data_IF_942634383591
#
_entry.id   IF_942634383591
#
_cell.length_a   1.000
_cell.length_b   1.000
_cell.length_c   1.000
_cell.angle_alpha   90.00
_cell.angle_beta   90.00
_cell.angle_gamma   90.00
#
_symmetry.space_group_name_H-M   'P 1'
#
loop_
_entity.id
_entity.type
_entity.pdbx_description
1 polymer ?
#
# COMPACT_ATOMS: atom_id res chain seq x y z
N UNK A 1 12.73 -9.10 0.51
CA UNK A 1 12.45 -10.30 1.40
C UNK A 1 11.72 -11.70 1.00
N UNK A 2 11.73 -12.26 0.98
CA UNK A 2 11.19 -13.72 1.05
C UNK A 2 10.69 -14.45 2.32
N UNK A 3 9.48 -14.41 2.19
CA UNK A 3 8.87 -15.50 3.38
C UNK A 3 7.67 -16.44 2.92
N UNK A 4 7.43 -17.31 4.32
CA UNK A 4 6.35 -17.91 4.24
C UNK A 4 5.51 -18.20 5.02
N UNK A 5 4.26 -18.45 5.04
CA UNK A 5 2.99 -18.44 5.83
C UNK A 5 3.39 -19.90 7.16
N UNK A 6 3.29 -19.30 8.42
CA UNK A 6 2.82 -20.91 9.18
C UNK A 6 1.57 -20.82 9.41
N UNK A 7 0.23 -21.88 9.60
CA UNK A 7 -0.66 -22.15 10.27
C UNK A 7 -1.37 -20.49 9.79
N UNK A 8 -1.76 -19.50 11.14
CA UNK A 8 -2.21 -18.60 10.95
C UNK A 8 -1.34 -17.40 11.19
N UNK A 9 -0.13 -17.17 10.83
CA UNK A 9 0.45 -16.34 11.11
C UNK A 9 1.15 -15.98 9.42
N UNK A 10 1.31 -14.85 9.06
CA UNK A 10 1.59 -14.39 7.95
C UNK A 10 3.42 -14.15 7.65
N UNK A 11 3.93 -14.76 7.09
CA UNK A 11 5.50 -14.35 6.33
C UNK A 11 6.52 -14.25 8.11
N UNK A 12 6.10 -15.54 8.90
CA UNK A 12 6.56 -15.69 9.98
C UNK A 12 8.37 -16.39 9.99
N UNK A 13 8.48 -16.77 8.87
CA UNK A 13 9.52 -17.62 8.10
C UNK A 13 10.08 -16.78 6.66
N UNK A 14 11.14 -16.00 7.49
CA UNK A 14 11.46 -15.32 5.77
C UNK A 14 12.90 -14.83 6.33
N UNK A 15 13.76 -14.35 5.31
CA UNK A 15 14.99 -13.77 5.24
C UNK A 15 15.46 -12.65 4.16
N UNK A 16 16.29 -11.41 3.86
CA UNK A 16 16.45 -10.89 2.80
C UNK A 16 17.69 -11.42 2.00
N UNK A 17 16.43 -12.24 0.94
CA UNK A 17 17.76 -12.61 -0.22
C UNK A 17 17.28 -12.08 -1.50
N UNK A 18 18.35 -11.55 -2.44
CA UNK A 18 17.89 -11.20 -3.56
C UNK A 18 17.88 -11.98 -4.73
N UNK A 19 17.11 -12.05 -5.65
CA UNK A 19 16.71 -13.28 -6.93
C UNK A 19 18.02 -12.64 -7.97
N UNK A 20 18.92 -13.62 -8.46
CA UNK A 20 20.25 -13.22 -9.27
C UNK A 20 19.22 -12.49 -11.05
N UNK A 21 18.43 -13.25 -11.31
CA UNK A 21 17.27 -12.69 -11.97
C UNK A 21 15.75 -12.27 -11.62
N UNK A 22 15.17 -11.02 -12.08
CA UNK A 22 13.81 -10.97 -12.41
C UNK A 22 13.13 -10.97 -13.78
N UNK A 23 12.68 -12.18 -13.95
CA UNK A 23 11.73 -11.94 -15.15
C UNK A 23 10.49 -11.20 -15.22
N UNK A 24 10.14 -10.27 -16.02
CA UNK A 24 8.68 -10.16 -15.86
C UNK A 24 8.25 -10.04 -17.42
N UNK A 25 6.74 -10.85 -17.44
CA UNK A 25 6.16 -10.92 -18.79
C UNK A 25 4.86 -10.65 -18.35
N UNK A 26 4.44 -9.02 -18.93
CA UNK A 26 3.19 -8.63 -18.82
C UNK A 26 1.82 -9.01 -19.70
N UNK A 27 2.27 -9.72 -20.69
CA UNK A 27 1.34 -10.90 -21.42
C UNK A 27 0.67 -12.10 -20.29
N UNK A 28 1.33 -12.43 -19.44
CA UNK A 28 0.99 -13.27 -18.62
C UNK A 28 -0.63 -12.79 -17.72
N UNK A 29 -0.34 -10.99 -17.49
CA UNK A 29 -1.63 -10.29 -17.46
C UNK A 29 -2.98 -10.57 -18.10
N UNK A 30 -3.00 -10.95 -19.28
CA UNK A 30 -4.05 -11.01 -20.11
C UNK A 30 -5.05 -11.65 -19.71
N UNK A 31 -4.95 -13.02 -19.11
CA UNK A 31 -5.86 -14.23 -18.51
C UNK A 31 -6.23 -13.85 -16.52
N UNK A 32 -5.25 -12.65 -16.07
CA UNK A 32 -5.69 -12.43 -14.85
C UNK A 32 -7.27 -11.60 -14.69
N UNK A 33 -8.52 -12.30 -13.82
CA UNK A 33 -9.17 -11.70 -13.74
C UNK A 33 -9.37 -9.81 -13.88
N UNK A 34 -10.14 -9.12 -13.86
CA UNK A 34 -10.28 -7.67 -14.10
C UNK A 34 -9.69 -7.47 -12.30
N UNK A 35 -10.41 -7.76 -11.30
CA UNK A 35 -10.54 -7.69 -10.29
C UNK A 35 -8.71 -7.47 -9.25
N UNK A 36 -8.44 -8.53 -9.82
CA UNK A 36 -6.99 -9.25 -9.44
C UNK A 36 -5.85 -7.91 -10.08
N UNK A 37 -6.03 -7.77 -11.52
CA UNK A 37 -5.35 -6.39 -12.07
C UNK A 37 -5.22 -5.23 -11.60
N UNK A 38 -6.66 -5.01 -11.55
CA UNK A 38 -6.73 -3.20 -10.43
C UNK A 38 -6.44 -3.62 -9.68
N UNK A 39 -6.48 -4.37 -8.45
CA UNK A 39 -5.85 -4.96 -7.37
C UNK A 39 -4.31 -4.75 -7.55
N UNK A 40 -3.63 -4.90 -8.49
CA UNK A 40 -2.01 -4.60 -8.73
C UNK A 40 -1.80 -3.41 -8.49
N UNK A 41 -2.40 -3.15 -9.56
CA UNK A 41 -2.03 -1.20 -10.03
C UNK A 41 -2.35 -0.36 -8.74
N UNK A 42 -3.06 -0.74 -7.71
CA UNK A 42 -2.60 -0.11 -6.40
C UNK A 42 -1.35 0.09 -6.12
N UNK A 43 -0.43 -0.54 -5.89
CA UNK A 43 1.02 -0.76 -5.85
C UNK A 43 1.24 0.55 -6.89
N UNK A 44 1.30 0.43 -7.49
CA UNK A 44 1.93 1.50 -8.95
C UNK A 44 0.93 2.74 -8.50
N UNK A 45 -0.33 3.46 -8.19
CA UNK A 45 -0.58 4.06 -7.45
C UNK A 45 -0.15 4.35 -6.33
N UNK A 46 0.23 4.00 -5.59
CA UNK A 46 1.06 3.84 -4.28
C UNK A 46 2.63 4.60 -4.46
N UNK A 47 3.40 4.19 -5.41
CA UNK A 47 4.30 4.46 -5.75
C UNK A 47 4.46 5.71 -6.38
N UNK A 48 3.63 6.35 -7.48
CA UNK A 48 3.22 7.74 -7.82
C UNK A 48 3.15 8.18 -6.56
N UNK A 49 2.17 8.17 -5.37
CA UNK A 49 1.97 8.98 -4.69
C UNK A 49 3.45 9.22 -3.29
N UNK A 50 4.29 7.85 -3.39
CA UNK A 50 5.26 8.29 -2.35
C UNK A 50 6.55 8.81 -3.34
N UNK A 51 6.66 8.83 -4.20
CA UNK A 51 8.11 8.42 -5.06
C UNK A 51 7.83 9.70 -6.29
N UNK A 52 7.01 9.15 -7.51
CA UNK A 52 7.44 9.52 -8.67
C UNK A 52 6.17 9.54 -9.30
N UNK A 53 5.51 11.29 -8.86
CA UNK A 53 3.99 11.90 -8.98
C UNK A 53 3.83 11.35 -10.61
N UNK A 54 4.48 11.40 -11.78
CA UNK A 54 4.11 10.85 -13.05
C UNK A 54 3.46 9.98 -13.63
N UNK A 55 4.02 8.90 -12.62
CA UNK A 55 2.84 7.17 -12.35
C UNK A 55 1.28 7.51 -12.11
N UNK A 56 1.26 8.44 -11.54
CA UNK A 56 -0.36 9.17 -11.81
C UNK A 56 -1.04 9.62 -13.03
N UNK A 57 -0.28 10.51 -13.65
CA UNK A 57 -0.55 10.99 -14.79
C UNK A 57 -1.02 9.44 -15.94
N UNK A 58 -0.65 8.62 -15.96
CA UNK A 58 -0.89 7.07 -16.41
C UNK A 58 -2.15 6.41 -16.63
N UNK A 59 -2.98 6.89 -15.24
CA UNK A 59 -3.93 6.70 -14.36
C UNK A 59 -5.06 7.30 -14.97
N UNK A 60 -4.73 8.77 -14.69
CA UNK A 60 -6.04 10.24 -15.32
C UNK A 60 -5.98 10.48 -16.36
N UNK A 61 -5.03 10.03 -17.44
CA UNK A 61 -5.12 10.71 -18.88
C UNK A 61 -4.91 9.51 -19.59
N UNK A 62 -4.51 8.50 -19.53
CA UNK A 62 -3.62 7.15 -19.98
C UNK A 62 -5.02 5.78 -19.72
N UNK A 63 -4.88 4.79 -20.25
CA UNK A 63 -5.53 3.57 -19.73
C UNK A 63 -4.65 2.55 -19.56
N UNK A 64 -5.19 2.03 -18.16
CA UNK A 64 -3.77 1.23 -17.41
C UNK A 64 -3.87 -0.20 -17.95
N UNK A 65 -4.57 -0.93 -18.82
CA UNK A 65 -4.30 -1.58 -19.65
C UNK A 65 -4.05 -1.93 -20.54
N UNK A 66 -3.69 -0.82 -21.42
CA UNK A 66 -3.01 -0.14 -22.20
C UNK A 66 -1.38 0.05 -22.35
N UNK A 67 -1.15 0.42 -20.67
CA UNK A 67 0.10 0.96 -20.54
C UNK A 67 0.84 0.27 -19.46
N UNK A 68 0.36 -0.94 -19.31
CA UNK A 68 0.59 -1.58 -18.34
C UNK A 68 2.11 -1.79 -17.91
N UNK A 69 3.11 -2.01 -19.43
CA UNK A 69 4.39 -2.29 -19.37
C UNK A 69 5.18 -0.93 -18.61
N UNK A 70 4.55 0.52 -19.25
CA UNK A 70 5.38 1.96 -18.35
C UNK A 70 4.99 2.24 -17.20
N UNK A 71 3.72 1.20 -16.24
CA UNK A 71 3.38 1.06 -15.55
C UNK A 71 4.52 0.33 -14.14
N UNK A 72 4.52 -0.64 -15.04
CA UNK A 72 5.09 -1.94 -14.40
C UNK A 72 6.75 -1.18 -14.64
N UNK A 73 6.98 -0.67 -15.12
CA UNK A 73 8.54 -0.62 -15.67
C UNK A 73 8.70 0.68 -14.41
N UNK A 74 7.75 1.98 -14.47
CA UNK A 74 8.36 2.80 -13.59
C UNK A 74 7.87 2.74 -12.09
N UNK A 75 6.95 1.66 -11.89
CA UNK A 75 6.85 1.15 -10.23
C UNK A 75 8.13 1.01 -9.82
N UNK A 76 8.91 -0.30 -10.75
CA UNK A 76 10.10 -1.21 -10.88
C UNK A 76 11.37 0.26 -10.63
N UNK A 77 11.35 1.55 -10.88
CA UNK A 77 12.20 1.91 -10.85
C UNK A 77 12.11 2.55 -9.28
N UNK A 78 10.90 2.74 -9.09
CA UNK A 78 10.77 3.63 -7.60
C UNK A 78 11.14 2.53 -6.83
N UNK A 79 11.17 1.55 -6.74
CA UNK A 79 11.32 -0.01 -6.05
C UNK A 79 12.82 -0.01 -5.94
N UNK A 80 13.11 0.02 -6.84
CA UNK A 80 15.09 0.11 -7.38
C UNK A 80 15.58 0.95 -6.52
N UNK A 81 15.21 2.21 -7.07
CA UNK A 81 15.75 3.67 -6.24
C UNK A 81 15.61 3.40 -4.69
N UNK A 82 14.73 3.07 -4.08
CA UNK A 82 14.30 3.19 -2.84
C UNK A 82 14.72 1.72 -1.71
N UNK A 83 14.87 1.02 -2.32
CA UNK A 83 15.46 -0.71 -1.82
C UNK A 83 16.99 -0.67 -2.35
N UNK A 84 17.79 0.36 -3.06
CA UNK A 84 19.33 0.54 -3.33
C UNK A 84 19.58 1.74 -2.08
N UNK A 85 18.69 2.67 -1.46
CA UNK A 85 19.07 3.41 -0.58
C UNK A 85 18.89 2.79 0.72
N UNK A 86 18.22 1.99 1.00
CA UNK A 86 17.79 1.64 2.62
C UNK A 86 17.02 -0.19 2.30
N UNK A 87 18.40 -1.19 1.67
CA UNK A 87 18.07 -2.08 1.72
C UNK A 87 17.64 -3.48 3.03
N UNK A 88 17.70 -2.80 4.18
CA UNK A 88 17.07 -3.23 5.54
C UNK A 88 15.91 -2.65 5.87
N UNK A 89 15.16 -1.87 5.32
CA UNK A 89 14.11 -1.04 5.34
C UNK A 89 14.46 0.03 6.74
N UNK A 90 15.22 0.55 6.91
CA UNK A 90 15.53 1.19 8.41
C UNK A 90 14.92 2.70 8.75
N UNK A 91 15.49 3.49 7.31
CA UNK A 91 14.64 4.58 7.00
C UNK A 91 13.87 4.87 5.57
N UNK A 92 14.34 5.19 4.59
CA UNK A 92 13.67 5.17 3.49
C UNK A 92 12.72 4.70 3.31
N UNK A 93 12.91 3.48 2.93
CA UNK A 93 12.30 1.82 3.04
C UNK A 93 10.93 1.99 3.28
N UNK A 94 10.94 2.38 4.43
CA UNK A 94 9.27 2.64 5.18
C UNK A 94 8.14 3.21 4.61
N UNK A 95 8.79 4.16 3.52
CA UNK A 95 7.68 4.70 2.39
C UNK A 95 6.81 3.77 1.95
N UNK A 96 7.53 2.57 1.53
CA UNK A 96 6.65 1.43 0.91
C UNK A 96 5.48 1.13 1.63
N UNK A 97 5.46 0.91 2.62
CA UNK A 97 4.24 0.75 3.62
C UNK A 97 3.51 2.00 3.40
N UNK A 98 3.26 3.18 2.67
CA UNK A 98 2.26 3.73 2.47
C UNK A 98 0.57 3.00 2.40
N UNK A 99 -0.30 3.53 3.41
CA UNK A 99 -1.60 2.70 3.30
C UNK A 99 -1.60 1.54 4.29
N UNK A 100 0.02 0.70 3.96
CA UNK A 100 -0.13 -0.65 4.18
C UNK A 100 -0.50 -0.80 6.29
N UNK A 101 -0.08 0.17 6.43
CA UNK A 101 -0.42 0.68 8.47
C UNK A 101 -2.20 0.00 8.84
N UNK A 102 -2.88 0.76 8.21
CA UNK A 102 -4.49 0.77 7.91
C UNK A 102 -4.99 -0.82 7.16
N UNK A 103 -4.29 -0.49 6.25
CA UNK A 103 -4.67 -1.57 5.09
C UNK A 103 -4.30 -3.05 5.78
N UNK A 104 -3.70 -3.25 6.41
CA UNK A 104 -3.19 -4.94 6.95
C UNK A 104 -4.46 -4.59 8.04
N UNK A 105 -4.42 -4.26 9.14
CA UNK A 105 -6.20 -3.94 10.21
C UNK A 105 -7.14 -4.82 9.60
N UNK A 106 -7.64 -3.66 8.70
CA UNK A 106 -8.48 -4.82 7.55
C UNK A 106 -8.71 -5.41 6.90
N UNK A 107 -7.32 -5.81 6.08
CA UNK A 107 -7.16 -7.44 5.68
C UNK A 107 -7.31 -8.37 6.59
N UNK A 108 -7.04 -8.42 7.76
CA UNK A 108 -6.72 -9.47 8.87
C UNK A 108 -7.75 -9.28 9.64
N UNK A 109 -8.70 -8.33 9.47
CA UNK A 109 -10.47 -8.40 10.30
C UNK A 109 -11.34 -9.07 9.16
N UNK A 110 -11.00 -8.94 7.63
CA UNK A 110 -12.08 -8.94 6.88
C UNK A 110 -11.74 -10.71 6.33
N UNK A 111 -10.77 -10.37 6.26
CA UNK A 111 -10.25 -11.81 5.54
C UNK A 111 -9.76 -11.74 4.03
N UNK A 112 -8.96 -12.73 3.54
CA UNK A 112 -8.38 -12.62 1.72
C UNK A 112 -9.68 -12.91 0.96
N UNK A 113 -10.46 -13.55 1.61
CA UNK A 113 -11.95 -14.05 0.46
C UNK A 113 -12.60 -12.86 0.75
N UNK A 114 -13.39 -11.62 1.34
CA UNK A 114 -14.09 -10.44 1.14
C UNK A 114 -12.85 -9.54 0.29
N UNK A 115 -11.82 -8.73 0.96
CA UNK A 115 -11.00 -7.98 0.48
C UNK A 115 -9.68 -8.11 -0.34
N UNK A 116 -9.56 -8.05 -1.43
CA UNK A 116 -8.19 -8.15 -1.86
C UNK A 116 -6.79 -7.58 -1.24
N UNK A 117 -5.80 -7.43 -0.75
CA UNK A 117 -4.82 -6.74 -0.76
C UNK A 117 -4.57 -5.64 -0.77
N UNK A 118 -4.47 -5.32 -2.47
CA UNK A 118 -4.34 -3.47 -2.56
C UNK A 118 -5.57 -3.20 -2.15
N UNK A 119 -7.10 -3.34 -2.67
CA UNK A 119 -8.09 -2.78 -1.93
C UNK A 119 -8.09 -2.91 -0.59
N UNK A 120 -7.69 -3.08 0.36
CA UNK A 120 -7.65 -2.93 1.50
C UNK A 120 -5.77 -1.66 2.07
N UNK A 121 -5.30 -1.69 1.08
CA UNK A 121 -3.73 -1.20 0.93
C UNK A 121 -4.65 0.60 0.25
N UNK A 122 -5.65 0.31 -1.09
CA UNK A 122 -6.01 1.53 -1.35
C UNK A 122 -6.92 2.17 -0.09
N UNK A 123 -7.93 1.24 0.42
CA UNK A 123 -8.54 2.02 1.47
C UNK A 123 -7.50 3.01 2.79
N UNK A 124 -6.58 2.25 3.09
CA UNK A 124 -5.41 2.69 4.05
C UNK A 124 -4.99 3.78 3.53
N UNK A 125 -4.64 4.27 2.42
CA UNK A 125 -4.05 5.50 1.58
C UNK A 125 -4.61 6.36 1.99
N UNK A 126 -6.11 6.63 1.66
CA UNK A 126 -6.66 7.94 1.68
C UNK A 126 -6.60 8.64 3.10
N UNK A 127 -7.06 7.96 4.64
CA UNK A 127 -6.94 8.95 4.96
C UNK A 127 -5.39 9.21 5.55
N UNK A 128 -4.19 8.58 4.89
CA UNK A 128 -2.75 9.42 5.20
C UNK A 128 -2.69 10.70 3.97
N UNK A 129 -3.49 10.95 2.79
CA UNK A 129 -3.01 11.57 2.42
C UNK A 129 -3.77 13.16 3.17
N UNK A 130 -2.93 14.27 3.53
CA UNK A 130 -3.08 15.52 3.91
C UNK A 130 -3.18 16.91 3.31
N UNK A 131 -3.71 16.66 1.73
CA UNK A 131 -4.08 17.47 0.62
C UNK A 131 -5.21 16.99 0.38
N UNK A 132 -6.40 17.50 0.15
CA UNK A 132 -7.77 17.59 -0.09
C UNK A 132 -7.83 17.94 -1.55
N UNK A 133 -6.89 18.41 -2.00
CA UNK A 133 -6.84 18.41 -3.81
C UNK A 133 -6.16 16.71 -4.11
N UNK A 134 -4.94 16.78 -3.38
CA UNK A 134 -4.54 15.18 -3.96
C UNK A 134 -5.27 14.28 -3.56
N UNK A 135 -6.10 14.05 -2.18
CA UNK A 135 -7.21 13.48 -1.59
C UNK A 135 -8.33 13.32 -3.12
N UNK A 136 -8.89 14.31 -3.45
CA UNK A 136 -9.76 14.14 -4.59
C UNK A 136 -8.87 13.74 -6.61
N UNK A 137 -8.06 14.15 -6.16
CA UNK A 137 -7.19 13.15 -7.55
C UNK A 137 -7.50 12.17 -7.26
N UNK A 138 -6.74 11.17 -5.83
CA UNK A 138 -6.56 9.98 -6.00
C UNK A 138 -8.34 9.07 -5.93
N UNK A 139 -9.00 9.90 -5.59
CA UNK A 139 -10.41 9.16 -5.73
C UNK A 139 -10.47 9.33 -7.09
N UNK A 140 -10.49 10.30 -7.76
CA UNK A 140 -10.64 10.27 -9.13
C UNK A 140 -10.52 8.80 -9.87
N UNK A 141 -8.90 8.81 -9.76
CA UNK A 141 -8.13 7.51 -10.28
C UNK A 141 -8.98 6.22 -9.42
N UNK A 142 -9.37 6.12 -8.43
CA UNK A 142 -9.96 4.80 -7.98
C UNK A 142 -11.21 4.63 -8.06
N UNK A 143 -12.33 5.85 -8.74
CA UNK A 143 -13.34 5.79 -10.01
C UNK A 143 -12.85 5.31 -10.81
N UNK A 144 -12.12 5.51 -11.62
CA UNK A 144 -11.67 5.21 -12.88
C UNK A 144 -11.38 3.81 -13.01
N UNK A 145 -10.71 3.02 -12.13
CA UNK A 145 -10.08 1.99 -11.27
C UNK A 145 -11.35 0.65 -11.02
N UNK A 146 -12.41 1.55 -10.24
CA UNK A 146 -13.42 0.95 -9.98
C UNK A 146 -12.75 0.09 -8.58
N UNK A 147 -12.15 0.99 -8.15
CA UNK A 147 -11.46 0.80 -6.24
C UNK A 147 -12.81 1.24 -5.42
N UNK A 148 -12.98 0.75 -4.21
CA UNK A 148 -13.50 1.35 -3.34
C UNK A 148 -12.44 2.63 -2.20
N UNK A 149 -13.07 3.26 -2.13
CA UNK A 149 -12.34 4.34 -0.87
C UNK A 149 -12.56 4.23 0.44
N UNK A 150 -13.49 3.35 0.72
CA UNK A 150 -13.74 2.99 2.06
C UNK A 150 -14.19 1.57 2.20
N UNK A 151 -14.35 1.27 3.50
CA UNK A 151 -14.91 0.41 3.82
C UNK A 151 -15.21 0.58 5.77
N UNK A 152 -16.88 0.23 5.58
CA UNK A 152 -17.41 -0.01 7.14
C UNK A 152 -16.88 -0.81 7.96
N UNK A 153 -15.65 -0.57 9.23
CA UNK A 153 -15.31 -1.80 9.72
C UNK A 153 -15.18 -1.09 11.23
N UNK A 154 -15.11 -2.37 12.48
CA UNK A 154 -14.94 -1.82 13.65
C UNK A 154 -13.57 -1.57 13.82
N UNK A 155 -13.27 0.13 14.08
CA UNK A 155 -12.22 0.27 14.66
C UNK A 155 -11.27 -0.35 16.60
N UNK A 156 -12.10 -0.66 16.67
CA UNK A 156 -11.63 -1.52 18.02
C UNK A 156 -10.91 -2.95 17.57
N UNK A 157 -11.32 -4.06 16.75
CA UNK A 157 -11.09 -5.06 16.09
C UNK A 157 -9.78 -4.73 15.53
N UNK A 158 -10.06 -3.88 13.94
CA UNK A 158 -8.80 -3.68 13.37
C UNK A 158 -7.84 -3.10 14.24
N UNK A 159 -7.91 -2.00 15.53
CA UNK A 159 -6.95 -1.56 16.39
C UNK A 159 -6.70 -2.75 17.17
N UNK A 160 -7.81 -3.53 17.59
CA UNK A 160 -6.54 -5.21 18.58
C UNK A 160 -5.72 -5.92 17.43
N UNK A 161 -5.78 -6.18 16.70
CA UNK A 161 -4.99 -6.87 15.14
C UNK A 161 -3.84 -6.17 15.24
N UNK A 162 -4.35 -4.91 14.91
CA UNK A 162 -2.48 -3.65 14.96
C UNK A 162 -2.08 -3.89 16.05
N UNK A 163 -2.23 -3.48 17.12
CA UNK A 163 -1.41 -4.18 18.23
C UNK A 163 -0.83 -5.69 18.70
N UNK A 164 -1.92 -6.63 18.21
CA UNK A 164 -0.96 -7.80 18.47
C UNK A 164 0.17 -8.02 17.40
N UNK A 165 0.62 -7.34 16.28
CA UNK A 165 1.19 -7.82 15.65
C UNK A 165 2.34 -6.26 15.91
N UNK A 166 2.50 -5.57 16.82
CA UNK A 166 3.34 -4.55 17.17
C UNK A 166 3.93 -4.79 18.26
N UNK A 167 3.53 -5.67 19.27
CA UNK A 167 4.14 -5.69 20.64
C UNK A 167 5.35 -5.81 20.92
N UNK A 168 6.52 -5.97 19.92
CA UNK A 168 7.72 -5.79 19.64
C UNK A 168 8.15 -4.66 19.30
N UNK A 169 7.58 -3.58 19.48
CA UNK A 169 7.89 -1.86 19.10
C UNK A 169 8.05 -0.96 19.48
N UNK A 170 6.97 -1.49 21.14
CA UNK A 170 6.67 -0.39 21.88
C UNK A 170 5.54 0.29 21.63
N UNK A 171 5.27 1.65 22.36
CA UNK A 171 3.92 2.05 22.57
C UNK A 171 3.76 3.23 21.49
N UNK A 172 4.68 3.13 20.35
CA UNK A 172 4.42 3.83 19.25
C UNK A 172 4.57 2.89 17.63
N UNK A 173 4.03 3.77 16.91
CA UNK A 173 4.10 3.38 15.10
C UNK A 173 4.65 4.23 14.34
N UNK A 174 5.33 4.12 13.68
CA UNK A 174 5.69 4.82 12.39
C UNK A 174 4.67 4.82 10.98
N UNK A 175 4.13 5.74 10.84
CA UNK A 175 2.73 5.57 9.58
C UNK A 175 3.80 6.34 8.65
N UNK A 176 2.94 6.53 7.26
CA UNK A 176 3.77 7.43 6.35
C UNK A 176 2.45 8.01 5.87
N UNK A 177 2.66 9.66 5.54
CA UNK A 177 1.90 10.22 5.17
C UNK A 177 2.41 10.89 3.62
N UNK A 178 1.13 11.96 3.12
CA UNK A 178 1.63 12.04 2.02
C UNK A 178 1.02 13.46 1.70
N UNK A 179 1.42 14.53 1.49
CA UNK A 179 0.69 15.87 1.51
C UNK A 179 0.98 16.41 -0.14
N UNK A 180 2.08 15.83 -0.64
CA UNK A 180 2.25 16.66 -2.25
C UNK A 180 2.70 15.39 -2.87
N UNK A 181 2.15 14.70 -4.14
CA UNK A 181 2.55 13.59 -5.00
C UNK A 181 4.11 13.29 -5.33
N UNK A 182 4.70 12.39 -5.04
CA UNK A 182 5.82 12.22 -5.02
C UNK A 182 6.18 12.06 -3.87
N UNK A 183 5.69 12.77 -2.86
CA UNK A 183 6.78 13.07 -1.66
C UNK A 183 6.37 12.93 -0.13
N UNK A 184 6.51 11.93 -0.06
CA UNK A 184 5.97 10.81 1.12
C UNK A 184 7.14 11.46 2.36
N UNK A 185 6.13 11.55 3.29
CA UNK A 185 7.06 11.51 5.50
C UNK A 185 6.54 10.44 5.76
N UNK A 186 7.87 10.34 7.00
CA UNK A 186 7.61 9.73 8.14
C UNK A 186 7.08 9.86 9.25
N UNK A 187 6.02 9.68 10.10
CA UNK A 187 5.43 10.18 11.35
C UNK A 187 5.26 9.06 12.28
N UNK A 188 5.84 9.59 13.40
CA UNK A 188 6.00 8.40 14.39
C UNK A 188 4.55 9.09 15.06
N UNK A 189 3.80 8.18 15.61
CA UNK A 189 2.61 8.70 16.23
C UNK A 189 2.32 7.35 17.50
N UNK A 190 1.48 7.57 18.50
CA UNK A 190 1.90 7.02 19.72
C UNK A 190 0.44 6.02 19.12
N UNK A 191 0.29 4.83 20.00
CA UNK A 191 -0.90 3.90 19.64
C UNK A 191 -2.17 4.34 20.16
N UNK A 192 -2.19 5.20 20.84
CA UNK A 192 -3.49 6.21 21.53
C UNK A 192 -3.84 6.94 20.28
N UNK A 193 -2.71 7.62 19.63
CA UNK A 193 -3.23 8.54 18.39
C UNK A 193 -4.01 7.63 17.57
N UNK A 194 -3.29 6.44 17.15
CA UNK A 194 -3.88 5.62 16.20
C UNK A 194 -5.05 5.70 16.63
N UNK A 195 -5.48 5.01 17.43
CA UNK A 195 -6.94 4.58 17.59
C UNK A 195 -7.89 5.60 17.91
N UNK A 196 -7.61 6.74 18.16
CA UNK A 196 -8.50 8.17 17.77
C UNK A 196 -8.61 8.02 16.57
N UNK A 197 -7.08 8.02 15.52
CA UNK A 197 -7.32 7.91 14.00
C UNK A 197 -8.54 6.96 13.70
N UNK A 198 -8.62 6.09 13.92
CA UNK A 198 -9.20 4.70 13.49
C UNK A 198 -10.46 5.15 13.72
N UNK A 199 -10.89 5.65 14.93
CA UNK A 199 -12.31 6.35 15.14
C UNK A 199 -13.11 7.56 14.30
N UNK A 200 -12.11 8.48 14.11
CA UNK A 200 -12.32 9.73 13.44
C UNK A 200 -12.44 9.46 11.76
N UNK A 201 -11.92 8.21 11.11
CA UNK A 201 -11.88 7.91 9.61
C UNK A 201 -13.00 6.79 9.14
N UNK A 202 -13.87 6.95 10.30
CA UNK A 202 -14.94 6.09 9.92
C UNK A 202 -15.87 6.81 8.63
#
# INVERSE_FOLDING_TARGET
>A
KVAINLEHVKNIIGCFYHPSVVLIDPETLKTLPKRHFVNGLVEAVKAGLIYDASILDLFEHGNPETQVDEIIYRSLLVKKAVVEQDEKEQNLRKILNFGHTLGHGIESVYGLSELLHGECVAIGMIPMLEDEALKERVLRIYEKLGLKSDVDYNADEVFDVMKKDKKAQGDSITVVKVKEAGKATLKKISMEQLYQFLKEIK
#
